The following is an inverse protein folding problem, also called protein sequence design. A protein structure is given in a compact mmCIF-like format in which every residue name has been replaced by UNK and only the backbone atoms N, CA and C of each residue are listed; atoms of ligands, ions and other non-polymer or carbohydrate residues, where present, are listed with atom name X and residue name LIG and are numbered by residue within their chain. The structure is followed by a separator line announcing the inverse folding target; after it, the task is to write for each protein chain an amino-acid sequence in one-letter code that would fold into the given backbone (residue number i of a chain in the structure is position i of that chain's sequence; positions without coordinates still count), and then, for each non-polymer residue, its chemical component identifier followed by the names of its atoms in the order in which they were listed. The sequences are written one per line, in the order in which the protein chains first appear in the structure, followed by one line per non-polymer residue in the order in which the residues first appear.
data_IF_064114148416
#
_entry.id   IF_064114148416
#
_cell.length_a   1.000
_cell.length_b   1.000
_cell.length_c   1.000
_cell.angle_alpha   90.00
_cell.angle_beta   90.00
_cell.angle_gamma   90.00
#
_symmetry.space_group_name_H-M   'P 1'
#
loop_
_entity.id
_entity.type
_entity.pdbx_description
1 polymer ?
#
# COMPACT_ATOMS: atom_id res chain seq x y z
N UNK A 1 11.52 -2.85 -5.61
CA UNK A 1 10.48 -3.54 -5.35
C UNK A 1 10.32 -3.68 -3.55
N UNK A 2 8.93 -3.37 -2.75
CA UNK A 2 9.69 -3.84 -1.42
C UNK A 2 8.10 -4.62 -0.97
N UNK A 3 8.43 -5.90 -0.27
CA UNK A 3 7.68 -6.89 -0.40
C UNK A 3 7.61 -6.97 1.89
N UNK A 4 6.70 -7.01 2.12
CA UNK A 4 6.55 -7.56 3.68
C UNK A 4 6.76 -8.51 3.81
N UNK A 5 7.50 -9.32 4.97
CA UNK A 5 7.31 -10.20 5.21
C UNK A 5 6.07 -10.61 6.01
N UNK A 6 5.95 -9.71 6.98
CA UNK A 6 4.50 -9.96 7.86
C UNK A 6 3.18 -10.29 6.73
N UNK A 7 3.14 -9.40 5.52
CA UNK A 7 2.08 -9.09 4.79
C UNK A 7 1.88 -10.50 4.27
N UNK A 8 3.18 -11.02 3.43
CA UNK A 8 3.07 -12.80 3.00
C UNK A 8 3.03 -13.48 3.83
N UNK A 9 2.95 -13.58 5.39
CA UNK A 9 2.30 -14.22 6.04
C UNK A 9 1.27 -14.98 6.38
N UNK A 10 0.41 -13.72 5.96
CA UNK A 10 -1.01 -13.65 5.91
C UNK A 10 -1.50 -14.74 5.08
N UNK A 11 -0.76 -14.90 3.66
CA UNK A 11 -1.24 -15.81 2.84
C UNK A 11 -0.61 -17.06 2.92
N UNK A 12 0.71 -17.13 3.13
CA UNK A 12 1.81 -18.24 2.95
C UNK A 12 2.40 -18.15 4.88
N UNK A 13 2.23 -19.41 5.70
CA UNK A 13 3.02 -19.44 6.98
C UNK A 13 4.40 -19.50 6.90
N UNK A 14 5.18 -18.76 6.79
CA UNK A 14 6.78 -18.36 6.61
C UNK A 14 7.16 -19.25 8.00
N UNK A 15 6.76 -19.84 9.12
CA UNK A 15 6.87 -20.59 10.22
C UNK A 15 8.22 -21.32 9.69
N UNK A 16 9.08 -21.64 10.32
CA UNK A 16 10.44 -22.55 10.09
C UNK A 16 11.29 -22.06 8.69
N UNK A 17 10.85 -21.01 7.99
CA UNK A 17 11.69 -20.81 7.39
C UNK A 17 12.76 -19.74 7.42
N UNK A 18 14.23 -19.15 7.34
CA UNK A 18 14.76 -18.23 7.64
C UNK A 18 14.52 -17.87 6.46
N UNK A 19 14.89 -16.24 6.57
CA UNK A 19 15.16 -14.62 5.82
C UNK A 19 15.87 -15.82 4.61
N UNK A 20 17.18 -16.04 4.93
CA UNK A 20 18.44 -16.31 4.49
C UNK A 20 17.84 -17.48 3.56
N UNK A 21 17.60 -18.29 3.94
CA UNK A 21 16.50 -19.61 3.23
C UNK A 21 15.42 -19.18 1.60
N UNK A 22 14.16 -17.88 2.61
CA UNK A 22 13.51 -16.87 1.19
C UNK A 22 14.39 -16.57 0.62
N UNK A 23 15.57 -15.77 0.63
CA UNK A 23 15.71 -14.77 -0.08
C UNK A 23 16.80 -15.70 -1.52
N UNK A 24 17.65 -17.06 -1.08
CA UNK A 24 18.41 -18.04 -1.73
C UNK A 24 17.18 -18.53 -2.79
N UNK A 25 15.87 -19.19 -2.01
CA UNK A 25 14.94 -19.82 -2.96
C UNK A 25 14.75 -18.86 -3.76
N UNK A 26 14.15 -17.52 -3.38
CA UNK A 26 13.10 -16.63 -4.73
C UNK A 26 14.80 -16.14 -5.68
N UNK A 27 16.09 -16.07 -5.27
CA UNK A 27 17.00 -15.75 -6.48
C UNK A 27 17.50 -16.81 -7.65
N UNK A 28 16.80 -17.96 -7.30
CA UNK A 28 17.35 -19.34 -7.76
C UNK A 28 15.97 -19.94 -8.58
N UNK A 29 14.70 -19.72 -7.78
CA UNK A 29 13.32 -19.86 -8.92
C UNK A 29 12.77 -18.56 -9.13
N UNK A 30 13.11 -17.37 -9.15
CA UNK A 30 12.14 -16.56 -9.25
C UNK A 30 12.84 -14.53 -9.61
N UNK A 31 13.29 -14.43 -9.01
CA UNK A 31 13.66 -13.24 -9.34
C UNK A 31 15.10 -12.49 -7.91
N UNK A 32 16.01 -11.37 -8.19
CA UNK A 32 17.46 -11.32 -7.47
C UNK A 32 16.86 -10.40 -6.07
N UNK A 33 16.67 -10.20 -5.08
CA UNK A 33 16.55 -9.79 -3.96
C UNK A 33 17.61 -8.96 -3.85
N UNK A 34 17.71 -7.35 -3.56
CA UNK A 34 18.72 -6.45 -3.83
C UNK A 34 18.92 -6.38 -2.12
N UNK A 35 18.18 -6.36 -1.31
CA UNK A 35 18.33 -5.96 0.00
C UNK A 35 17.26 -6.45 0.70
N UNK A 36 17.42 -6.93 2.34
CA UNK A 36 16.69 -6.82 3.40
C UNK A 36 16.93 -5.69 4.37
N UNK A 37 15.48 -5.46 4.71
CA UNK A 37 15.53 -4.07 5.22
C UNK A 37 14.44 -4.41 6.33
N UNK A 38 14.60 -3.31 7.48
CA UNK A 38 14.12 -3.25 8.96
C UNK A 38 13.41 -1.83 8.94
N UNK A 39 12.92 -1.40 8.07
CA UNK A 39 11.53 -0.09 8.26
C UNK A 39 11.84 0.56 9.50
N UNK A 40 11.43 -0.27 10.34
CA UNK A 40 11.07 0.34 11.87
C UNK A 40 12.27 -0.17 12.82
N UNK A 41 13.51 -0.78 12.28
CA UNK A 41 14.34 -1.38 13.28
C UNK A 41 14.71 -0.28 14.57
N UNK A 42 14.01 0.83 14.13
CA UNK A 42 15.31 2.23 15.65
C UNK A 42 13.76 1.85 16.96
N UNK A 43 12.56 1.93 16.86
CA UNK A 43 11.36 1.40 17.47
C UNK A 43 12.15 0.63 18.34
N UNK A 44 13.06 -0.15 18.62
CA UNK A 44 13.34 -1.42 19.28
C UNK A 44 14.18 -0.58 20.47
N UNK A 45 15.38 0.30 19.97
CA UNK A 45 15.91 1.56 21.15
C UNK A 45 15.26 2.43 21.35
N UNK A 46 13.99 2.90 21.29
CA UNK A 46 13.28 3.64 21.84
C UNK A 46 12.75 3.49 22.88
N UNK A 47 12.35 4.27 24.24
CA UNK A 47 11.91 4.24 24.77
C UNK A 47 10.08 4.63 24.61
N UNK A 48 8.79 4.51 25.47
CA UNK A 48 7.73 5.07 25.59
C UNK A 48 8.20 5.71 27.29
N UNK A 49 7.82 6.73 26.71
CA UNK A 49 8.23 7.91 28.51
C UNK A 49 7.41 9.26 28.48
N UNK A 50 7.48 9.42 29.15
CA UNK A 50 6.23 10.77 30.22
C UNK A 50 6.72 12.16 30.51
N UNK A 51 6.56 12.98 29.93
CA UNK A 51 7.21 14.36 30.40
C UNK A 51 6.08 15.30 31.63
N UNK A 52 7.13 15.04 32.88
CA UNK A 52 5.98 15.28 34.00
C UNK A 52 6.77 16.85 34.29
N UNK A 53 7.55 17.31 33.98
CA UNK A 53 6.66 19.01 33.60
C UNK A 53 8.51 19.34 32.24
N UNK A 54 8.11 21.07 32.36
CA UNK A 54 8.80 21.67 31.15
C UNK A 54 8.74 23.01 31.50
N UNK A 55 10.10 23.69 31.47
CA UNK A 55 10.58 24.75 31.51
C UNK A 55 11.05 25.53 30.65
N UNK A 56 10.96 26.84 30.22
CA UNK A 56 11.60 27.29 29.24
C UNK A 56 13.16 27.43 29.24
N UNK A 57 14.03 27.42 28.34
CA UNK A 57 15.54 27.41 28.08
C UNK A 57 15.95 28.76 28.71
N UNK A 58 16.76 28.78 29.87
CA UNK A 58 17.52 30.59 30.57
C UNK A 58 18.37 31.06 29.07
N UNK A 59 18.83 30.84 28.11
CA UNK A 59 19.77 30.79 27.51
C UNK A 59 19.73 31.12 25.53
N UNK A 60 18.31 30.09 25.24
CA UNK A 60 17.41 29.87 23.99
C UNK A 60 15.71 30.03 24.10
N UNK A 61 15.01 31.21 23.52
CA UNK A 61 13.86 31.23 23.36
C UNK A 61 12.83 30.15 22.32
N UNK A 62 13.55 29.23 21.59
CA UNK A 62 13.07 27.90 21.63
C UNK A 62 13.07 26.96 21.74
N UNK A 63 13.85 26.61 22.89
CA UNK A 63 14.44 25.37 23.59
C UNK A 63 13.60 24.88 24.93
N UNK A 64 13.40 23.83 25.45
CA UNK A 64 12.91 23.72 26.16
C UNK A 64 13.30 22.92 27.32
N UNK A 65 13.51 22.63 28.36
CA UNK A 65 14.04 21.78 29.29
C UNK A 65 12.92 20.69 30.61
N UNK A 66 12.59 19.77 29.70
CA UNK A 66 11.88 18.61 30.17
C UNK A 66 12.59 18.25 31.03
N UNK A 67 11.88 17.62 31.64
CA UNK A 67 11.55 16.30 32.81
C UNK A 67 10.84 15.15 32.21
N UNK A 68 11.33 13.86 31.77
CA UNK A 68 10.96 12.89 31.11
C UNK A 68 11.06 11.98 32.43
N UNK A 69 9.90 11.22 33.06
CA UNK A 69 9.80 9.96 33.31
C UNK A 69 10.28 8.35 32.05
N UNK A 70 11.17 7.77 32.30
CA UNK A 70 11.39 6.58 31.35
C UNK A 70 10.60 5.46 31.90
N UNK A 71 9.88 5.66 32.82
CA UNK A 71 9.63 4.25 33.83
C UNK A 71 10.57 3.74 35.24
N UNK A 72 11.56 4.85 35.16
CA UNK A 72 12.85 4.08 36.41
C UNK A 72 13.02 5.36 37.16
N UNK A 73 13.62 6.55 36.03
CA UNK A 73 14.17 7.77 36.49
C UNK A 73 13.43 8.79 35.90
N UNK A 74 13.87 10.11 36.40
CA UNK A 74 13.16 11.29 35.34
C UNK A 74 14.20 12.00 34.87
N UNK A 75 14.55 11.96 33.74
CA UNK A 75 15.67 12.63 33.04
C UNK A 75 15.54 13.75 32.64
N UNK A 76 16.36 14.81 32.77
CA UNK A 76 16.75 15.93 31.96
C UNK A 76 16.86 15.92 30.48
N UNK A 77 16.17 16.65 29.45
CA UNK A 77 16.05 16.21 28.43
C UNK A 77 15.66 17.62 27.80
N UNK A 78 16.24 18.18 26.79
CA UNK A 78 16.31 19.93 26.04
C UNK A 78 15.57 19.46 24.72
N UNK A 79 14.70 20.00 24.24
CA UNK A 79 13.12 19.73 23.49
C UNK A 79 13.19 20.67 22.58
N UNK A 80 13.16 20.96 21.33
CA UNK A 80 13.02 22.23 20.62
C UNK A 80 11.76 22.10 20.33
N UNK A 81 10.61 20.84 20.38
CA UNK A 81 9.43 20.80 19.40
C UNK A 81 8.33 22.01 20.16
N UNK A 82 7.59 22.66 18.97
CA UNK A 82 6.59 23.56 19.69
C UNK A 82 5.61 22.84 20.46
N UNK A 83 4.97 21.58 20.25
CA UNK A 83 3.96 20.79 20.49
C UNK A 83 4.72 20.19 22.06
N UNK A 84 5.51 20.31 22.25
CA UNK A 84 6.05 19.82 24.26
C UNK A 84 5.08 20.29 25.39
N UNK A 85 4.66 19.18 26.02
CA UNK A 85 3.68 19.54 26.97
C UNK A 85 3.47 18.82 28.34
N UNK A 86 3.31 19.42 29.57
CA UNK A 86 3.12 18.06 30.81
C UNK A 86 1.99 17.11 30.69
N UNK A 87 2.42 15.97 31.01
CA UNK A 87 1.80 15.21 30.97
C UNK A 87 1.45 14.12 29.49
N UNK A 88 1.97 14.41 28.57
CA UNK A 88 2.09 13.59 27.47
C UNK A 88 3.26 12.42 27.52
N UNK A 89 2.58 11.50 26.58
CA UNK A 89 3.26 10.71 26.26
C UNK A 89 4.40 10.62 24.76
N UNK A 90 5.76 10.72 25.06
CA UNK A 90 6.55 10.25 23.84
C UNK A 90 7.62 9.41 23.94
N UNK A 91 8.48 9.39 22.27
CA UNK A 91 9.34 8.86 22.28
C UNK A 91 10.73 9.14 23.21
N UNK A 92 11.23 8.73 23.50
CA UNK A 92 12.30 8.94 24.03
C UNK A 92 13.64 7.83 23.45
N UNK A 93 14.93 8.80 22.89
CA UNK A 93 16.55 8.04 22.43
C UNK A 93 16.77 8.22 23.61
N UNK A 94 16.85 7.11 24.70
CA UNK A 94 18.09 7.01 25.95
C UNK A 94 19.32 6.97 25.42
N UNK A 95 19.96 7.17 26.45
CA UNK A 95 21.46 7.72 26.40
C UNK A 95 21.95 6.55 26.12
N UNK A 96 23.01 5.95 24.64
CA UNK A 96 23.49 5.21 24.18
C UNK A 96 22.72 4.10 22.89
N UNK A 97 21.67 4.91 23.20
CA UNK A 97 20.72 4.57 21.46
C UNK A 97 21.14 4.94 20.34
N UNK A 98 20.84 4.63 19.51
CA UNK A 98 21.55 4.63 18.55
C UNK A 98 20.10 4.48 16.84
N UNK A 99 20.03 5.89 16.75
CA UNK A 99 18.93 6.16 15.74
C UNK A 99 19.31 6.64 14.44
N UNK A 100 17.70 6.78 13.34
CA UNK A 100 18.09 7.26 12.22
C UNK A 100 19.00 6.83 11.33
N UNK A 101 19.69 7.24 10.78
CA UNK A 101 21.14 7.22 9.76
C UNK A 101 22.63 7.13 10.66
N UNK A 102 22.17 6.28 11.95
CA UNK A 102 23.36 5.79 12.63
C UNK A 102 23.64 6.87 13.95
N UNK A 103 22.43 8.13 13.88
CA UNK A 103 22.98 8.83 15.36
C UNK A 103 23.20 8.40 16.72
N UNK A 104 23.99 8.19 17.33
CA UNK A 104 24.29 7.92 18.69
C UNK A 104 24.53 8.64 20.02
N UNK A 105 22.86 8.70 20.35
CA UNK A 105 22.76 9.13 21.57
C UNK A 105 23.44 9.49 22.97
N UNK A 106 24.57 10.25 23.00
CA UNK A 106 25.22 10.61 23.71
C UNK A 106 24.60 11.59 25.36
N UNK A 107 25.42 11.93 26.41
CA UNK A 107 25.10 12.86 27.45
C UNK A 107 26.17 14.01 26.91
N UNK A 108 24.97 14.91 26.82
CA UNK A 108 25.74 16.35 25.81
C UNK A 108 25.32 17.66 26.93
N UNK A 109 25.75 18.68 26.88
CA UNK A 109 25.29 19.90 26.95
C UNK A 109 24.85 20.73 25.79
N UNK A 110 23.50 21.21 26.12
CA UNK A 110 23.17 22.33 24.71
C UNK A 110 22.85 23.35 25.71
N UNK A 111 23.95 24.40 25.47
CA UNK A 111 23.60 26.01 26.02
C UNK A 111 24.22 25.91 27.23
N UNK A 112 25.00 25.30 27.66
CA UNK A 112 24.92 25.40 29.19
C UNK A 112 24.33 23.82 29.97
N UNK A 113 23.03 23.67 29.28
CA UNK A 113 22.45 23.06 29.99
C UNK A 113 22.56 21.26 29.25
N UNK A 114 22.54 20.38 30.78
CA UNK A 114 22.53 18.67 30.12
C UNK A 114 21.24 18.53 29.96
N UNK A 115 21.62 17.60 28.46
CA UNK A 115 20.21 16.60 28.13
C UNK A 115 21.16 15.50 28.05
N UNK A 116 20.18 14.41 29.24
CA UNK A 116 20.55 13.00 28.74
C UNK A 116 19.17 12.45 28.14
N UNK A 117 19.79 12.44 27.28
CA UNK A 117 18.30 11.54 26.04
C UNK A 117 18.02 12.81 24.70
N UNK A 118 17.18 12.06 23.92
CA UNK A 118 16.72 13.07 23.05
C UNK A 118 15.22 12.62 22.93
N UNK A 119 14.28 13.56 22.96
CA UNK A 119 12.79 13.41 22.77
C UNK A 119 12.45 13.18 21.12
N UNK A 120 12.18 12.23 19.92
CA UNK A 120 12.06 12.14 19.04
C UNK A 120 10.90 12.34 17.93
N UNK A 121 10.94 13.07 17.17
CA UNK A 121 10.30 13.86 16.20
C UNK A 121 9.97 12.16 15.21
N UNK A 122 9.06 12.14 14.33
CA UNK A 122 8.46 10.92 13.31
C UNK A 122 10.06 11.11 12.57
N UNK A 123 10.15 12.26 11.69
CA UNK A 123 11.24 12.50 10.63
C UNK A 123 12.70 11.42 11.28
N UNK A 124 12.69 11.61 12.55
CA UNK A 124 13.97 11.16 13.13
C UNK A 124 14.48 9.67 13.38
N UNK A 125 13.01 9.17 13.09
CA UNK A 125 13.27 7.17 13.69
C UNK A 125 12.23 7.15 12.68
N UNK A 126 12.51 7.34 11.26
CA UNK A 126 11.80 6.25 9.97
C UNK A 126 9.72 6.43 9.97
N UNK A 127 9.28 7.25 10.72
CA UNK A 127 8.28 7.13 11.07
C UNK A 127 7.83 8.53 9.98
N UNK A 128 8.15 9.28 9.35
CA UNK A 128 7.77 10.15 8.17
C UNK A 128 6.65 9.96 7.44
N UNK A 129 6.68 8.34 6.89
CA UNK A 129 5.74 7.91 5.80
C UNK A 129 4.71 8.12 6.82
N UNK A 130 4.38 7.54 8.08
CA UNK A 130 3.19 7.34 8.76
C UNK A 130 2.49 8.78 9.56
N UNK A 131 3.12 9.43 9.69
CA UNK A 131 2.71 10.76 9.94
C UNK A 131 3.58 12.01 9.12
N UNK A 132 3.33 12.04 7.71
CA UNK A 132 4.04 12.98 7.04
C UNK A 132 3.82 14.58 7.17
N UNK A 133 2.75 14.72 7.57
CA UNK A 133 2.11 15.93 8.26
C UNK A 133 2.18 16.74 9.37
N UNK A 134 2.84 15.52 10.31
CA UNK A 134 3.03 16.56 11.64
C UNK A 134 4.43 17.11 12.00
N UNK A 135 4.62 18.00 12.33
CA UNK A 135 5.30 19.24 12.67
C UNK A 135 5.83 18.85 14.45
N UNK A 136 6.63 18.70 14.67
CA UNK A 136 7.26 18.22 16.01
C UNK A 136 7.22 17.05 15.98
N UNK A 137 7.12 16.75 18.10
CA UNK A 137 7.02 15.33 18.04
C UNK A 137 5.91 14.17 18.53
N UNK A 138 6.12 13.45 17.98
CA UNK A 138 5.32 12.47 18.40
C UNK A 138 4.16 12.21 19.73
N UNK A 139 3.27 13.06 19.90
CA UNK A 139 2.36 12.73 20.77
C UNK A 139 1.88 11.07 20.95
N UNK A 140 1.93 10.17 21.54
CA UNK A 140 1.89 8.94 21.82
C UNK A 140 0.14 8.54 22.35
N UNK A 141 -0.44 9.57 22.72
CA UNK A 141 -1.41 9.95 23.41
C UNK A 141 -2.59 10.11 22.17
N UNK A 142 -2.58 10.20 21.17
CA UNK A 142 -3.14 10.86 20.00
C UNK A 142 -4.39 9.57 19.69
N UNK A 143 -5.31 10.02 19.58
CA UNK A 143 -6.31 8.85 19.14
C UNK A 143 -6.02 8.33 17.94
N UNK A 144 -5.59 8.91 16.90
CA UNK A 144 -5.38 8.49 15.52
C UNK A 144 -3.93 7.81 15.19
N UNK A 145 -3.76 7.24 16.70
CA UNK A 145 -2.46 6.03 16.31
C UNK A 145 -3.21 5.14 17.56
N UNK A 146 -4.44 4.62 17.74
CA UNK A 146 -4.86 3.74 18.36
C UNK A 146 -5.88 2.96 17.16
N UNK A 147 -4.56 1.51 17.10
CA UNK A 147 -5.33 0.73 17.16
C UNK A 147 -6.35 0.32 17.00
N UNK A 148 -7.32 -0.49 16.14
CA UNK A 148 -9.14 -1.17 16.31
C UNK A 148 -8.53 -2.57 17.44
N UNK A 149 -9.57 -2.18 18.29
CA UNK A 149 -9.67 -3.18 19.38
C UNK A 149 -8.86 -2.46 21.29
N UNK A 150 -9.30 -1.36 21.14
CA UNK A 150 -8.19 -0.42 22.07
C UNK A 150 -7.63 -0.92 23.16
N UNK A 151 -6.55 -1.23 23.24
CA UNK A 151 -5.75 -1.35 24.61
C UNK A 151 -4.12 -1.29 24.79
N UNK A 152 -3.30 -0.09 24.09
CA UNK A 152 -2.06 -0.22 24.22
C UNK A 152 -2.22 1.56 24.71
N UNK A 153 -3.05 1.84 25.73
CA UNK A 153 -2.52 3.01 26.56
C UNK A 153 -1.13 3.13 26.55
N UNK A 154 -0.71 4.61 26.62
CA UNK A 154 0.96 4.76 26.61
C UNK A 154 1.02 4.39 27.73
N UNK A 155 0.58 4.94 29.03
CA UNK A 155 1.12 4.76 30.50
C UNK A 155 1.30 3.18 30.57
N UNK A 156 0.93 2.59 30.04
CA UNK A 156 1.16 0.90 30.13
C UNK A 156 2.64 0.34 29.76
N UNK A 157 2.87 1.44 28.49
CA UNK A 157 4.05 0.43 28.11
C UNK A 157 5.31 2.13 28.41
N UNK A 158 4.95 2.89 29.38
CA UNK A 158 6.30 3.44 30.04
C UNK A 158 7.62 2.80 30.43
N UNK A 159 8.66 3.12 29.76
CA UNK A 159 9.69 2.09 29.74
C UNK A 159 10.06 1.09 28.73
N UNK A 160 9.08 0.41 28.50
CA UNK A 160 9.45 -0.35 27.10
C UNK A 160 9.39 -0.19 25.93
N UNK A 161 10.12 -0.93 25.01
CA UNK A 161 10.53 0.23 23.53
C UNK A 161 8.80 0.49 23.23
N UNK A 162 8.97 1.38 22.12
CA UNK A 162 8.27 1.84 21.43
C UNK A 162 7.80 1.03 20.61
N UNK A 163 8.68 -0.16 19.98
CA UNK A 163 8.10 -0.93 18.94
C UNK A 163 7.04 -1.83 19.63
N UNK A 164 7.38 -2.22 20.84
CA UNK A 164 6.13 -3.08 21.54
C UNK A 164 5.03 -2.10 21.76
N UNK A 165 4.99 -1.14 21.77
CA UNK A 165 3.77 -0.02 21.69
C UNK A 165 3.07 -0.39 20.44
N UNK A 166 3.58 0.24 19.31
CA UNK A 166 3.40 0.00 18.25
C UNK A 166 3.14 -1.61 16.89
N UNK A 167 3.52 -2.23 17.43
CA UNK A 167 3.71 -3.50 17.01
C UNK A 167 4.03 -3.67 15.47
N UNK A 168 4.80 -2.19 14.94
CA UNK A 168 5.26 -2.38 13.50
C UNK A 168 6.39 -3.13 13.08
N UNK A 169 6.85 -4.10 13.88
CA UNK A 169 8.12 -4.84 13.84
C UNK A 169 7.64 -5.63 12.32
N UNK A 170 8.69 -5.60 11.40
CA UNK A 170 8.63 -5.91 9.97
C UNK A 170 10.22 -6.47 9.48
N UNK A 171 10.35 -7.58 8.44
CA UNK A 171 11.25 -7.56 7.77
C UNK A 171 11.14 -7.32 6.09
N UNK A 172 11.20 -6.14 5.46
CA UNK A 172 10.88 -6.32 4.30
C UNK A 172 11.92 -6.27 3.04
N UNK A 173 11.60 -7.30 2.11
CA UNK A 173 12.92 -7.59 0.92
C UNK A 173 12.84 -6.66 -0.14
N UNK A 174 13.46 -6.34 -0.67
CA UNK A 174 13.82 -5.02 -1.84
C UNK A 174 13.93 -5.63 -3.00
N UNK A 175 13.05 -6.17 -4.00
CA UNK A 175 13.07 -7.05 -5.31
C UNK A 175 13.59 -6.11 -6.36
N UNK A 176 14.48 -7.27 -7.01
CA UNK A 176 14.96 -6.22 -8.19
C UNK A 176 13.98 -6.74 -9.38
N UNK A 177 13.01 -5.70 -9.78
CA UNK A 177 11.97 -5.86 -10.33
C UNK A 177 11.94 -5.96 -12.02
N UNK A 178 13.30 -5.33 -12.82
CA UNK A 178 13.92 -5.53 -14.12
C UNK A 178 13.60 -6.91 -14.66
N UNK A 179 13.97 -8.00 -13.74
CA UNK A 179 13.76 -9.76 -14.24
C UNK A 179 12.65 -9.92 -13.99
N UNK A 180 11.62 -9.04 -13.27
CA UNK A 180 9.95 -9.67 -13.84
C UNK A 180 9.09 -8.74 -14.20
N UNK A 181 9.75 -8.09 -15.36
CA UNK A 181 8.77 -7.46 -16.01
C UNK A 181 7.62 -8.25 -17.00
N UNK A 182 7.86 -9.51 -17.15
CA UNK A 182 7.51 -10.61 -17.89
C UNK A 182 5.89 -11.35 -16.75
N UNK A 183 6.17 -11.00 -15.50
CA UNK A 183 5.63 -11.59 -14.61
C UNK A 183 5.06 -10.09 -13.94
N UNK A 184 3.65 -10.00 -14.60
CA UNK A 184 2.72 -8.86 -13.85
C UNK A 184 1.88 -8.78 -12.75
N UNK A 185 1.74 -10.59 -12.70
CA UNK A 185 1.19 -10.97 -11.39
C UNK A 185 2.19 -11.49 -10.03
N UNK A 186 3.56 -10.78 -10.19
CA UNK A 186 4.25 -10.43 -9.37
C UNK A 186 4.71 -9.47 -8.82
N UNK A 187 4.20 -8.21 -9.33
CA UNK A 187 4.01 -7.01 -8.92
C UNK A 187 2.98 -6.44 -7.76
N UNK A 188 3.11 -7.69 -6.66
CA UNK A 188 1.86 -7.29 -5.61
C UNK A 188 2.40 -8.24 -4.48
N UNK A 189 2.09 -8.05 -3.20
CA UNK A 189 2.08 -9.36 -2.30
C UNK A 189 1.49 -10.18 -2.36
N UNK A 190 0.53 -10.58 -2.86
CA UNK A 190 -0.10 -11.84 -3.28
C UNK A 190 0.32 -12.48 -4.12
N UNK A 191 0.66 -12.19 -5.29
CA UNK A 191 1.77 -12.96 -6.77
C UNK A 191 2.80 -13.57 -5.77
N UNK A 192 3.55 -12.44 -5.06
CA UNK A 192 4.96 -13.12 -4.28
C UNK A 192 4.33 -14.50 -3.75
N UNK A 193 3.37 -14.33 -2.38
CA UNK A 193 2.86 -15.48 -1.67
C UNK A 193 2.38 -16.64 -2.42
N UNK A 194 2.00 -16.40 -3.76
CA UNK A 194 1.71 -18.05 -4.66
C UNK A 194 2.87 -17.84 -5.32
N UNK A 195 4.02 -17.36 -5.48
CA UNK A 195 5.46 -18.24 -5.83
C UNK A 195 5.84 -18.43 -4.55
N UNK A 196 6.50 -18.27 -3.26
CA UNK A 196 6.33 -19.21 -2.31
C UNK A 196 5.75 -19.75 -1.89
N UNK A 197 4.69 -20.01 -1.68
CA UNK A 197 3.60 -21.27 -1.77
C UNK A 197 3.91 -22.49 -2.56
N UNK A 198 4.54 -22.36 -3.90
CA UNK A 198 4.64 -23.01 -5.05
C UNK A 198 6.25 -23.72 -4.91
N UNK A 199 7.13 -22.36 -4.14
CA UNK A 199 8.36 -23.46 -4.18
C UNK A 199 8.36 -24.29 -2.87
N UNK A 200 7.91 -23.65 -1.70
CA UNK A 200 8.04 -23.97 -0.18
C UNK A 200 6.73 -25.37 -0.33
N UNK A 201 6.10 -25.75 -1.28
CA UNK A 201 5.23 -26.61 -1.51
C UNK A 201 4.44 -26.29 -0.62
N UNK A 202 4.12 -25.20 0.25
CA UNK A 202 2.73 -25.02 0.97
C UNK A 202 1.58 -24.50 0.35
N UNK A 203 0.23 -24.50 1.48
CA UNK A 203 -0.78 -23.57 1.14
C UNK A 203 -0.99 -22.51 1.44
N UNK A 204 -1.96 -21.89 0.63
CA UNK A 204 -2.46 -20.75 0.74
C UNK A 204 -3.95 -20.91 2.00
N UNK A 205 -3.69 -19.71 3.05
CA UNK A 205 -4.50 -19.26 4.09
C UNK A 205 -5.87 -18.80 3.44
N UNK A 206 -5.39 -18.45 2.50
CA UNK A 206 -6.65 -17.10 1.91
C UNK A 206 -6.27 -16.72 0.72
N UNK A 207 -7.52 -17.01 -0.13
CA UNK A 207 -7.37 -16.05 -1.61
C UNK A 207 -8.07 -14.58 -1.30
N UNK A 208 -7.44 -13.34 -1.33
CA UNK A 208 -7.93 -11.74 -1.53
C UNK A 208 -8.66 -12.17 -3.13
N UNK A 209 -8.79 -12.45 -3.80
CA UNK A 209 -9.68 -12.37 -5.25
C UNK A 209 -10.94 -13.26 -5.00
N UNK A 210 -11.47 -14.28 -3.94
CA UNK A 210 -12.13 -14.79 -3.35
C UNK A 210 -13.02 -14.14 -2.40
N UNK A 211 -13.06 -12.57 -2.57
CA UNK A 211 -13.99 -11.83 -1.13
C UNK A 211 -15.40 -12.07 -1.69
N UNK A 212 -15.89 -12.22 -1.29
CA UNK A 212 -17.62 -11.99 -1.59
C UNK A 212 -17.74 -10.54 -2.09
N UNK A 213 -18.77 -10.33 -3.31
CA UNK A 213 -19.21 -9.09 -3.12
C UNK A 213 -19.97 -8.18 -1.81
N UNK A 214 -19.74 -6.73 -1.94
CA UNK A 214 -20.58 -6.14 -0.67
C UNK A 214 -21.90 -6.42 -1.16
N UNK A 215 -23.05 -6.80 0.11
CA UNK A 215 -24.43 -6.29 -0.03
C UNK A 215 -25.33 -5.10 -0.77
N UNK A 216 -25.62 -5.25 -2.07
CA UNK A 216 -25.99 -3.92 -2.44
C UNK A 216 -26.58 -3.20 -1.94
N UNK A 217 -27.43 -2.17 -1.65
CA UNK A 217 -28.42 -1.15 -1.64
C UNK A 217 -28.64 -0.05 -2.55
N UNK A 218 -29.98 -0.09 -3.21
CA UNK A 218 -30.36 -0.53 -4.25
C UNK A 218 -30.65 1.63 -4.39
N UNK A 219 -30.96 1.77 -3.02
CA UNK A 219 -30.82 3.32 -2.85
C UNK A 219 -29.44 4.18 -3.00
N UNK A 220 -28.35 3.38 -3.30
CA UNK A 220 -26.59 3.82 -4.08
C UNK A 220 -26.93 3.87 -4.93
N UNK A 221 -26.85 5.44 -5.57
CA UNK A 221 -27.16 5.71 -7.12
C UNK A 221 -25.36 5.04 -7.74
N UNK A 222 -25.74 4.81 -8.98
CA UNK A 222 -23.88 4.26 -9.66
C UNK A 222 -23.99 4.79 -10.97
N UNK A 223 -22.94 5.60 -11.20
CA UNK A 223 -22.42 6.41 -12.86
C UNK A 223 -22.31 5.24 -13.76
N UNK A 224 -23.08 5.28 -14.64
CA UNK A 224 -23.04 4.22 -16.10
C UNK A 224 -21.54 4.76 -16.61
N UNK A 225 -21.09 3.67 -17.24
CA UNK A 225 -19.41 3.14 -17.78
C UNK A 225 -19.58 3.06 -19.22
N UNK A 226 -19.12 4.03 -20.25
CA UNK A 226 -18.99 3.77 -21.44
C UNK A 226 -17.94 3.65 -21.95
N UNK A 227 -16.74 2.43 -22.66
CA UNK A 227 -15.73 2.45 -23.23
C UNK A 227 -16.12 2.98 -24.30
N UNK A 228 -14.52 3.97 -25.00
CA UNK A 228 -14.59 4.10 -26.79
C UNK A 228 -13.61 4.25 -27.18
N UNK A 229 -13.24 3.93 -28.38
CA UNK A 229 -12.06 3.40 -28.84
C UNK A 229 -11.47 3.09 -28.82
N UNK A 230 -11.51 1.66 -27.92
CA UNK A 230 -10.93 0.67 -27.47
C UNK A 230 -9.74 1.52 -26.22
N UNK A 231 -10.17 2.12 -25.30
CA UNK A 231 -9.56 3.41 -24.56
C UNK A 231 -9.31 2.21 -23.40
N UNK A 232 -10.10 1.35 -23.11
CA UNK A 232 -9.80 0.23 -22.14
C UNK A 232 -10.18 -0.98 -22.55
N UNK A 233 -9.65 -2.48 -22.03
CA UNK A 233 -9.99 -3.51 -22.16
C UNK A 233 -10.84 -4.16 -21.24
N UNK A 234 -11.10 -3.27 -20.37
CA UNK A 234 -12.57 -3.49 -19.12
C UNK A 234 -12.35 -2.21 -18.24
N UNK A 235 -13.57 -1.92 -17.72
CA UNK A 235 -13.29 -0.83 -16.84
C UNK A 235 -14.77 -1.52 -15.46
N UNK A 236 -14.61 -1.08 -14.75
CA UNK A 236 -15.65 -1.37 -13.36
C UNK A 236 -15.51 -0.78 -12.48
N UNK A 237 -16.88 -0.37 -11.77
CA UNK A 237 -16.59 0.32 -10.81
C UNK A 237 -18.03 0.43 -9.95
N UNK A 238 -18.30 0.42 -8.77
CA UNK A 238 -19.48 1.05 -7.65
C UNK A 238 -19.09 2.03 -7.38
N UNK A 239 -20.02 2.23 -6.87
CA UNK A 239 -20.57 3.60 -5.20
C UNK A 239 -20.67 3.14 -4.11
N UNK A 240 -20.20 4.23 -3.03
CA UNK A 240 -20.37 3.54 -1.65
C UNK A 240 -21.15 5.29 -1.23
N UNK A 241 -22.07 5.23 -0.22
CA UNK A 241 -22.48 6.10 0.62
C UNK A 241 -21.81 6.10 1.59
N UNK A 242 -22.07 7.25 2.52
CA UNK A 242 -21.43 7.33 3.98
C UNK A 242 -20.22 6.65 4.72
N UNK A 243 -19.41 7.36 3.72
CA UNK A 243 -17.70 7.19 3.77
C UNK A 243 -17.45 8.77 4.99
N UNK A 244 -16.16 8.38 5.73
CA UNK A 244 -15.94 9.43 6.14
C UNK A 244 -14.18 9.46 6.02
N UNK A 245 -13.89 10.44 5.27
CA UNK A 245 -12.81 10.90 5.08
C UNK A 245 -11.64 11.64 6.39
N UNK A 246 -10.51 10.51 6.30
CA UNK A 246 -9.56 11.02 7.34
C UNK A 246 -8.37 9.93 7.50
N UNK A 247 -7.90 10.12 8.77
CA UNK A 247 -6.84 9.63 8.84
C UNK A 247 -6.48 8.21 9.65
N UNK A 248 -5.92 6.95 8.22
CA UNK A 248 -6.36 5.62 8.52
C UNK A 248 -5.50 5.36 9.80
N UNK A 249 -6.05 3.94 9.91
CA UNK A 249 -5.20 3.52 11.26
C UNK A 249 -4.22 2.57 11.12
N UNK A 250 -3.31 2.66 12.29
CA UNK A 250 -2.20 2.35 12.36
C UNK A 250 -2.05 1.31 11.64
N UNK A 251 -2.21 0.02 11.48
CA UNK A 251 -2.30 -1.16 10.80
C UNK A 251 -2.10 -1.04 9.39
N UNK A 252 -2.97 -0.25 8.82
CA UNK A 252 -2.99 0.13 7.09
C UNK A 252 -1.44 1.18 7.21
N UNK A 253 -1.67 2.39 8.01
CA UNK A 253 -0.58 2.90 7.64
C UNK A 253 1.36 2.52 7.74
N UNK A 254 0.96 0.89 8.60
CA UNK A 254 2.29 0.54 9.19
C UNK A 254 2.68 -0.18 7.56
N UNK A 255 1.47 -0.98 7.21
CA UNK A 255 2.01 -1.97 6.05
C UNK A 255 2.53 -0.98 5.03
N UNK A 256 1.50 0.42 4.74
CA UNK A 256 1.91 0.91 3.20
C UNK A 256 3.36 1.83 3.72
N UNK A 257 3.83 2.27 4.63
CA UNK A 257 5.10 2.64 5.04
C UNK A 257 6.47 1.93 4.84
N UNK A 258 5.96 0.35 5.45
CA UNK A 258 6.70 -0.51 5.30
C UNK A 258 7.50 -1.16 3.96
N UNK A 259 6.67 -0.64 3.08
CA UNK A 259 6.96 -0.99 1.42
C UNK A 259 7.21 0.76 0.72
N UNK A 260 7.55 1.33 1.56
CA UNK A 260 7.68 3.21 1.21
C UNK A 260 6.52 4.03 0.75
N UNK A 261 5.34 3.41 1.12
CA UNK A 261 4.47 4.55 0.47
C UNK A 261 3.83 5.54 1.91
N UNK A 262 3.63 6.48 1.51
CA UNK A 262 3.44 7.91 2.09
C UNK A 262 1.73 7.12 2.35
N UNK A 263 1.21 7.87 3.63
CA UNK A 263 -0.03 7.69 4.17
C UNK A 263 -0.63 8.74 3.55
N UNK A 264 -1.68 8.57 3.16
CA UNK A 264 -2.55 10.11 2.70
C UNK A 264 -4.03 10.10 3.76
N UNK A 265 -4.58 9.06 3.32
CA UNK A 265 -6.11 9.19 4.21
C UNK A 265 -6.31 8.06 4.18
N UNK A 266 -7.52 7.44 5.10
CA UNK A 266 -8.12 6.09 4.82
C UNK A 266 -8.73 5.53 3.48
N UNK A 267 -9.24 6.36 2.51
CA UNK A 267 -9.50 5.83 1.22
C UNK A 267 -8.67 5.69 0.26
N UNK A 268 -7.24 6.44 0.04
CA UNK A 268 -6.78 6.61 -0.76
C UNK A 268 -5.19 5.40 -0.36
N UNK A 269 -5.25 5.22 1.30
CA UNK A 269 -4.75 4.01 1.34
C UNK A 269 -5.22 2.97 0.96
N UNK A 270 -6.56 2.43 1.44
CA UNK A 270 -7.58 1.13 1.20
C UNK A 270 -6.67 1.11 -0.51
N UNK A 271 -7.36 2.47 -1.00
CA UNK A 271 -6.80 1.61 -2.73
C UNK A 271 -5.19 1.78 -3.21
N UNK A 272 -4.55 1.85 -2.56
CA UNK A 272 -2.66 1.55 -2.30
C UNK A 272 -2.55 0.36 -1.78
N UNK A 273 -3.23 0.04 -0.46
CA UNK A 273 -2.82 -1.28 -0.03
C UNK A 273 -3.53 -2.37 -0.88
N UNK A 274 -4.66 -2.29 -1.30
CA UNK A 274 -5.28 -3.12 -2.56
C UNK A 274 -4.52 -3.41 -3.72
N UNK A 275 -3.93 -2.33 -4.21
CA UNK A 275 -2.95 -2.05 -5.43
C UNK A 275 -1.65 -2.65 -5.11
N UNK A 276 -1.43 -2.78 -3.93
CA UNK A 276 0.14 -3.53 -3.69
C UNK A 276 -0.24 -5.00 -3.15
N UNK A 277 -1.42 -5.41 -2.81
CA UNK A 277 -1.64 -6.54 -2.65
C UNK A 277 -1.99 -7.61 -4.10
N UNK A 278 -2.54 -6.74 -4.45
CA UNK A 278 -3.59 -7.82 -6.21
C UNK A 278 -2.57 -7.31 -7.28
N UNK A 279 -1.64 -6.31 -7.23
CA UNK A 279 -0.97 -5.59 -8.75
C UNK A 279 -2.28 -5.22 -9.15
N UNK A 280 -3.41 -4.67 -8.67
CA UNK A 280 -4.55 -4.46 -9.50
C UNK A 280 -4.78 -2.66 -9.21
N UNK A 281 -4.41 -1.84 -9.94
CA UNK A 281 -4.41 -0.17 -9.74
C UNK A 281 -5.79 -0.07 -9.43
N UNK A 282 -6.09 1.08 -8.95
CA UNK A 282 -7.91 1.36 -8.54
C UNK A 282 -7.60 3.10 -8.18
N UNK A 283 -9.17 3.31 -8.19
CA UNK A 283 -9.05 4.63 -7.80
C UNK A 283 -10.02 4.74 -7.36
N UNK A 284 -10.24 6.23 -6.50
CA UNK A 284 -11.73 6.81 -5.55
C UNK A 284 -12.05 7.94 -5.89
N UNK A 285 -12.90 8.19 -6.69
CA UNK A 285 -13.50 9.84 -6.75
C UNK A 285 -14.78 10.16 -5.93
N UNK A 286 -14.81 11.68 -6.19
CA UNK A 286 -15.79 12.48 -4.91
C UNK A 286 -16.91 12.15 -5.99
N UNK A 287 -18.08 11.98 -5.45
CA UNK A 287 -19.20 10.96 -6.49
C UNK A 287 -19.44 12.49 -6.55
N UNK A 288 -19.58 13.44 -5.67
CA UNK A 288 -20.50 14.57 -5.83
C UNK A 288 -19.91 16.01 -6.77
N UNK A 289 -18.39 15.32 -7.32
CA UNK A 289 -17.90 15.98 -8.12
C UNK A 289 -17.86 15.47 -9.62
N UNK A 290 -18.15 14.11 -9.96
CA UNK A 290 -18.63 13.86 -11.23
C UNK A 290 -20.14 13.75 -11.77
N UNK A 291 -20.38 13.60 -12.90
CA UNK A 291 -21.82 13.24 -13.39
C UNK A 291 -21.76 11.72 -13.54
N UNK A 292 -23.25 11.67 -14.05
CA UNK A 292 -23.76 10.62 -14.11
C UNK A 292 -23.60 9.69 -14.66
N UNK A 293 -22.48 9.91 -15.91
CA UNK A 293 -21.50 8.95 -17.03
C UNK A 293 -20.20 8.95 -16.91
N UNK A 294 -19.53 8.31 -16.22
CA UNK A 294 -17.75 7.98 -16.62
C UNK A 294 -18.21 7.54 -18.21
N UNK A 295 -16.90 7.73 -18.85
CA UNK A 295 -17.07 7.48 -20.38
C UNK A 295 -15.08 7.73 -20.07
N UNK A 296 -14.54 6.35 -20.75
CA UNK A 296 -13.21 5.84 -21.01
C UNK A 296 -13.16 6.42 -22.90
N UNK A 297 -12.11 7.26 -23.35
CA UNK A 297 -11.49 7.41 -24.50
C UNK A 297 -10.21 8.29 -24.52
N UNK A 298 -9.74 7.98 -25.84
CA UNK A 298 -8.77 8.46 -26.41
C UNK A 298 -8.53 9.83 -26.86
N UNK A 299 -7.60 10.64 -26.08
CA UNK A 299 -7.78 12.12 -26.43
C UNK A 299 -7.35 12.35 -27.57
N UNK A 300 -8.00 13.31 -28.88
CA UNK A 300 -7.86 13.54 -30.30
C UNK A 300 -6.82 14.49 -29.94
N UNK A 301 -6.22 15.26 -29.24
CA UNK A 301 -5.60 16.64 -29.41
C UNK A 301 -4.48 16.46 -27.72
N UNK A 302 -3.82 17.33 -27.79
CA UNK A 302 -3.03 17.61 -26.60
C UNK A 302 -4.31 17.99 -25.61
N UNK A 303 -4.23 17.73 -24.64
CA UNK A 303 -5.10 18.14 -23.11
C UNK A 303 -4.31 18.56 -22.24
N UNK A 304 -5.23 19.72 -21.60
CA UNK A 304 -4.30 20.27 -19.93
C UNK A 304 -5.18 19.56 -18.97
N UNK A 305 -4.73 18.89 -17.80
CA UNK A 305 -5.33 18.02 -17.17
C UNK A 305 -4.85 18.54 -15.89
N UNK A 306 -5.46 19.00 -14.56
CA UNK A 306 -4.70 19.64 -13.30
C UNK A 306 -5.00 18.00 -12.71
N UNK A 307 -3.60 18.13 -12.09
CA UNK A 307 -3.15 16.60 -11.64
C UNK A 307 -3.27 16.80 -9.82
N UNK A 308 -3.21 15.60 -9.30
CA UNK A 308 -3.54 15.28 -7.84
C UNK A 308 -2.04 16.28 -7.25
N UNK A 309 -1.22 16.19 -8.12
CA UNK A 309 0.07 16.96 -7.15
C UNK A 309 0.17 18.07 -7.31
N UNK A 310 -1.20 19.02 -7.56
CA UNK A 310 -1.51 20.56 -8.16
C UNK A 310 -0.76 21.04 -9.24
N UNK A 311 -0.07 20.24 -9.80
CA UNK A 311 0.31 20.69 -11.59
C UNK A 311 -0.38 20.70 -12.53
N UNK A 312 -0.12 21.09 -13.51
CA UNK A 312 -1.15 20.85 -14.65
C UNK A 312 -0.10 20.17 -15.71
N UNK A 313 -0.88 18.75 -16.35
CA UNK A 313 -0.12 18.15 -17.25
C UNK A 313 -0.78 18.45 -18.93
N UNK A 314 0.52 18.65 -19.63
CA UNK A 314 0.15 18.14 -20.86
C UNK A 314 -0.14 16.99 -21.01
N UNK A 315 -1.62 16.57 -21.30
CA UNK A 315 -1.42 15.08 -21.90
C UNK A 315 -1.51 15.05 -23.34
N UNK A 316 -0.45 14.47 -23.50
CA UNK A 316 -0.51 13.86 -25.15
C UNK A 316 -1.34 13.41 -25.74
N UNK A 317 -1.90 13.37 -27.67
CA UNK A 317 -2.73 13.13 -28.14
C UNK A 317 -2.71 11.55 -28.31
N UNK A 318 -3.37 10.91 -28.36
CA UNK A 318 -3.92 9.24 -28.40
C UNK A 318 -3.76 8.81 -27.08
N UNK A 319 -3.46 9.31 -26.03
CA UNK A 319 -3.75 9.24 -24.40
C UNK A 319 -5.10 8.77 -23.68
N UNK A 320 -5.05 7.67 -22.93
CA UNK A 320 -6.25 7.63 -22.58
C UNK A 320 -6.86 8.78 -21.51
N UNK A 321 -8.17 9.42 -21.76
CA UNK A 321 -8.75 10.10 -20.62
C UNK A 321 -9.96 9.50 -20.03
N UNK A 322 -10.11 9.58 -18.40
CA UNK A 322 -11.07 9.32 -18.05
C UNK A 322 -12.41 10.37 -18.07
N UNK A 323 -13.24 10.54 -18.31
CA UNK A 323 -14.16 12.01 -18.83
C UNK A 323 -15.39 11.49 -17.86
N UNK A 324 -15.56 12.63 -16.96
CA UNK A 324 -17.32 12.76 -16.29
C UNK A 324 -18.19 13.55 -17.52
N UNK A 325 -18.91 12.92 -17.79
CA UNK A 325 -19.75 13.28 -18.61
C UNK A 325 -21.65 13.76 -17.94
N UNK A 326 -21.65 14.82 -18.34
CA UNK A 326 -22.67 15.32 -18.03
C UNK A 326 -23.35 16.63 -18.77
N UNK A 327 -23.67 17.87 -18.07
CA UNK A 327 -23.90 18.93 -18.87
C UNK A 327 -22.57 19.48 -19.60
N UNK A 328 -21.45 19.30 -19.41
CA UNK A 328 -20.49 19.05 -19.84
C UNK A 328 -19.77 18.09 -19.94
N UNK A 329 -18.38 18.22 -20.46
CA UNK A 329 -17.56 16.24 -20.62
C UNK A 329 -16.21 16.80 -20.27
N UNK A 330 -15.76 16.75 -18.75
CA UNK A 330 -14.49 17.24 -18.24
C UNK A 330 -13.83 15.79 -18.01
N UNK A 331 -12.39 15.94 -18.00
CA UNK A 331 -11.34 15.35 -17.93
C UNK A 331 -11.41 15.06 -16.58
N UNK A 332 -11.14 13.78 -15.90
CA UNK A 332 -11.46 13.81 -14.32
C UNK A 332 -10.20 13.04 -14.05
N UNK A 333 -9.46 11.89 -14.67
CA UNK A 333 -8.38 11.64 -14.68
C UNK A 333 -7.41 11.16 -15.90
N UNK A 334 -5.81 10.93 -15.85
CA UNK A 334 -4.97 10.52 -17.54
C UNK A 334 -5.20 8.93 -17.11
N UNK A 335 -6.01 8.14 -17.51
CA UNK A 335 -6.23 6.74 -17.80
C UNK A 335 -5.07 5.88 -17.22
N UNK A 336 -4.84 5.07 -16.09
CA UNK A 336 -3.82 4.37 -15.52
C UNK A 336 -2.91 5.22 -15.21
N UNK A 337 -2.72 6.47 -15.50
CA UNK A 337 -1.52 7.11 -14.93
C UNK A 337 -1.85 7.86 -13.55
N UNK A 338 -2.52 9.17 -13.55
CA UNK A 338 -2.35 10.26 -12.50
C UNK A 338 -4.16 10.54 -12.48
N UNK A 339 -4.21 10.78 -11.60
CA UNK A 339 -6.12 11.32 -11.10
C UNK A 339 -6.03 12.59 -11.32
N UNK A 340 -7.09 13.24 -11.87
CA UNK A 340 -7.67 14.78 -11.76
C UNK A 340 -7.66 15.46 -10.27
N UNK A 341 -7.38 16.86 -10.09
CA UNK A 341 -7.65 17.37 -8.85
C UNK A 341 -9.05 17.53 -8.96
N UNK A 342 -9.75 17.64 -9.72
CA UNK A 342 -11.02 18.12 -10.06
C UNK A 342 -12.09 17.36 -9.67
N UNK A 343 -11.75 16.04 -9.64
CA UNK A 343 -12.63 14.64 -8.68
C UNK A 343 -12.06 14.40 -7.74
N UNK A 344 -11.03 14.83 -7.41
CA UNK A 344 -10.07 14.19 -6.29
C UNK A 344 -11.36 14.23 -4.87
N UNK A 345 -10.95 13.62 -4.39
CA UNK A 345 -11.72 13.20 -2.35
C UNK A 345 -10.75 14.06 -1.69
N UNK A 346 -11.45 14.55 -0.42
CA UNK A 346 -11.29 15.47 0.49
C UNK A 346 -11.69 15.18 1.72
N UNK A 347 -11.85 15.75 2.84
CA UNK A 347 -12.18 15.56 3.76
C UNK A 347 -13.64 15.95 4.44
N UNK A 348 -14.35 16.25 2.96
CA UNK A 348 -15.43 17.02 3.20
C UNK A 348 -16.17 15.64 2.29
N UNK A 349 -15.50 14.44 1.84
CA UNK A 349 -16.55 13.32 0.91
C UNK A 349 -16.95 12.65 1.79
N UNK A 350 -17.99 12.36 1.12
CA UNK A 350 -19.27 11.30 1.96
C UNK A 350 -19.64 10.37 1.29
N UNK A 351 -19.99 10.70 -0.34
CA UNK A 351 -19.69 9.66 -1.23
C UNK A 351 -18.98 9.37 -2.57
N UNK A 352 -18.61 8.29 -2.43
CA UNK A 352 -16.97 8.10 -3.54
C UNK A 352 -17.62 6.85 -4.60
N UNK A 353 -16.55 6.95 -5.91
CA UNK A 353 -17.07 6.55 -6.69
C UNK A 353 -15.73 5.53 -6.81
N UNK A 354 -15.57 3.97 -6.71
CA UNK A 354 -14.53 3.11 -6.69
C UNK A 354 -14.42 2.89 -8.63
N UNK A 355 -13.24 2.62 -8.51
CA UNK A 355 -13.02 2.66 -10.19
C UNK A 355 -11.70 1.61 -10.21
N UNK A 356 -11.91 0.33 -10.93
CA UNK A 356 -10.86 -0.78 -11.45
C UNK A 356 -10.82 -0.68 -12.58
N UNK A 357 -9.58 -0.46 -13.46
CA UNK A 357 -10.11 -1.01 -14.81
C UNK A 357 -8.81 -1.65 -15.06
N UNK A 358 -8.83 -2.15 -16.50
CA UNK A 358 -7.76 -2.97 -17.33
C UNK A 358 -7.60 -1.79 -18.74
N UNK A 359 -6.12 -1.61 -19.04
CA UNK A 359 -6.23 -0.49 -20.07
C UNK A 359 -5.22 -1.13 -20.93
N UNK A 360 -5.00 -1.05 -22.08
CA UNK A 360 -4.14 -1.19 -22.74
C UNK A 360 -2.67 -0.71 -22.86
N UNK A 361 -1.77 -1.93 -22.51
CA UNK A 361 -0.52 -1.97 -21.91
C UNK A 361 -0.17 -0.75 -23.18
N UNK A 362 0.22 -1.01 -24.28
CA UNK A 362 0.50 -0.01 -25.04
C UNK A 362 -0.02 1.28 -25.47
N UNK A 363 -0.82 1.38 -25.23
CA UNK A 363 -1.16 2.81 -24.81
C UNK A 363 -0.78 3.58 -23.75
N UNK A 364 -0.86 3.12 -22.34
CA UNK A 364 -0.28 3.61 -21.37
C UNK A 364 1.47 3.79 -21.24
N UNK A 365 1.88 2.76 -22.61
CA UNK A 365 3.54 3.06 -22.91
C UNK A 365 3.74 3.75 -23.71
N UNK A 366 3.18 3.99 -24.48
CA UNK A 366 2.93 5.31 -25.79
C UNK A 366 2.93 6.57 -24.79
N UNK A 367 2.15 6.82 -23.85
CA UNK A 367 1.75 8.05 -23.10
C UNK A 367 2.81 8.62 -22.03
N UNK A 368 3.39 7.43 -21.38
CA UNK A 368 4.41 7.05 -20.48
C UNK A 368 5.96 7.94 -20.78
N UNK A 369 5.81 7.58 -22.38
CA UNK A 369 7.11 7.76 -22.84
C UNK A 369 7.48 9.36 -23.45
N UNK A 370 6.29 10.27 -22.97
CA UNK A 370 5.93 10.79 -23.34
C UNK A 370 5.55 12.31 -21.93
N UNK A 371 5.69 11.62 -21.05
CA UNK A 371 5.16 12.49 -20.19
C UNK A 371 6.35 12.14 -19.10
N UNK A 372 6.58 12.72 -17.81
CA UNK A 372 7.98 12.78 -16.98
C UNK A 372 7.23 11.90 -15.60
N UNK A 373 5.93 11.46 -15.70
CA UNK A 373 5.46 10.98 -14.49
C UNK A 373 5.70 9.08 -14.53
N UNK A 374 6.28 8.80 -13.40
CA UNK A 374 6.06 7.26 -13.54
C UNK A 374 5.56 7.08 -11.99
N UNK A 375 3.70 6.84 -11.98
CA UNK A 375 3.30 6.58 -10.82
C UNK A 375 2.97 4.81 -10.41
N UNK A 376 2.92 4.64 -9.36
CA UNK A 376 3.08 2.77 -9.20
C UNK A 376 1.84 2.12 -9.51
N UNK A 377 0.66 2.65 -10.18
CA UNK A 377 -0.56 2.41 -10.82
C UNK A 377 0.25 2.29 -12.55
N UNK A 378 0.68 3.76 -12.93
CA UNK A 378 1.06 3.47 -14.48
C UNK A 378 1.80 2.12 -14.90
N UNK A 379 3.31 1.89 -13.79
CA UNK A 379 4.77 1.04 -13.59
C UNK A 379 3.63 -0.14 -14.11
N UNK A 380 2.33 -0.52 -13.29
CA UNK A 380 1.48 -2.12 -13.23
C UNK A 380 1.19 -1.72 -14.80
N UNK A 381 -0.21 -0.66 -15.11
CA UNK A 381 -0.58 -1.10 -16.24
C UNK A 381 0.06 -1.29 -17.26
N UNK A 382 1.36 -0.76 -17.36
CA UNK A 382 2.63 -0.92 -18.46
C UNK A 382 2.54 -2.65 -18.65
N UNK A 383 2.95 -3.03 -17.67
CA UNK A 383 3.15 -4.72 -18.03
C UNK A 383 1.91 -5.49 -18.04
N UNK A 384 0.93 -4.87 -18.53
CA UNK A 384 -0.65 -5.46 -18.52
C UNK A 384 -1.62 -6.33 -17.38
N UNK A 385 -2.08 -5.72 -17.15
CA UNK A 385 -3.07 -6.60 -15.97
C UNK A 385 -4.32 -7.09 -16.56
N UNK A 386 -4.81 -8.32 -15.79
CA UNK A 386 -5.67 -9.17 -16.08
C UNK A 386 -6.71 -8.42 -15.85
N UNK A 387 -8.21 -8.20 -16.91
CA UNK A 387 -9.23 -7.93 -16.82
C UNK A 387 -10.07 -8.30 -15.64
N UNK A 388 -10.00 -10.01 -15.76
CA UNK A 388 -10.22 -10.94 -14.82
C UNK A 388 -10.25 -10.51 -12.98
N UNK A 389 -8.81 -9.99 -13.00
CA UNK A 389 -8.82 -8.63 -11.62
C UNK A 389 -9.57 -7.90 -10.92
N UNK A 390 -10.24 -6.69 -12.12
CA UNK A 390 -10.90 -6.08 -12.10
C UNK A 390 -12.38 -5.73 -10.73
N UNK A 391 -12.88 -6.64 -10.58
CA UNK A 391 -14.01 -6.92 -9.73
C UNK A 391 -13.86 -7.42 -8.87
N UNK A 392 -12.87 -8.64 -8.65
CA UNK A 392 -12.26 -8.83 -7.35
C UNK A 392 -11.86 -8.26 -6.67
N UNK A 393 -10.95 -7.08 -7.21
CA UNK A 393 -10.27 -6.09 -6.52
C UNK A 393 -11.16 -5.16 -5.96
N UNK A 394 -12.25 -4.90 -6.29
CA UNK A 394 -13.14 -3.59 -6.26
C UNK A 394 -13.82 -4.56 -5.01
N UNK A 395 -14.07 -5.42 -4.65
CA UNK A 395 -14.65 -6.61 -3.62
C UNK A 395 -13.58 -6.58 -2.52
N UNK A 396 -12.49 -6.69 -2.96
CA UNK A 396 -11.14 -6.31 -1.42
C UNK A 396 -11.08 -5.12 -0.91
N UNK A 397 -11.32 -4.22 -2.09
CA UNK A 397 -11.83 -2.41 -1.77
C UNK A 397 -12.99 -2.45 -1.08
N UNK A 398 -13.98 -2.95 -1.03
CA UNK A 398 -14.86 -2.62 -0.73
C UNK A 398 -14.87 -3.14 0.95
N UNK A 399 -14.31 -3.93 0.93
CA UNK A 399 -13.99 -4.91 1.74
C UNK A 399 -13.28 -4.34 3.52
N UNK A 400 -12.23 -3.32 3.06
CA UNK A 400 -11.46 -2.40 3.30
C UNK A 400 -12.07 -1.12 3.82
N UNK A 401 -12.56 -0.66 2.90
CA UNK A 401 -13.80 0.22 2.96
C UNK A 401 -14.79 0.37 4.32
N UNK A 402 -15.31 -1.04 3.92
CA UNK A 402 -16.25 -0.68 5.02
C UNK A 402 -15.86 -1.25 6.39
N UNK A 403 -14.95 -1.84 6.49
CA UNK A 403 -13.78 -2.15 8.08
C UNK A 403 -13.44 -0.92 8.06
N UNK A 404 -13.61 0.03 7.64
CA UNK A 404 -13.14 1.53 8.17
C UNK A 404 -14.09 2.45 8.02
N UNK A 405 -15.36 1.96 7.56
CA UNK A 405 -16.91 2.90 7.67
C UNK A 405 -18.00 1.80 7.70
N UNK A 406 -17.76 1.33 8.93
CA UNK A 406 -18.73 -0.07 9.22
C UNK A 406 -20.40 0.82 8.57
N UNK A 407 -20.70 2.05 8.75
CA UNK A 407 -21.99 2.48 7.87
C UNK A 407 -22.61 2.47 6.52
N UNK A 408 -20.97 1.96 5.86
CA UNK A 408 -21.18 2.29 4.38
C UNK A 408 -22.18 1.74 3.57
N UNK A 409 -22.37 2.24 2.45
CA UNK A 409 -23.69 1.43 1.93
C UNK A 409 -23.23 1.83 0.48
N UNK A 410 -22.93 0.07 -0.39
CA UNK A 410 -22.32 -0.09 -1.53
C UNK A 410 -23.69 -0.06 -2.68
N UNK A 411 -23.57 0.04 -3.58
CA UNK A 411 -23.74 -0.24 -5.18
C UNK A 411 -23.86 -1.70 -5.07
N UNK A 412 -24.51 -2.03 -6.72
CA UNK A 412 -24.11 -2.94 -7.34
C UNK A 412 -22.98 -2.82 -8.02
N UNK A 413 -22.32 -3.74 -8.68
CA UNK A 413 -20.95 -3.17 -9.53
C UNK A 413 -21.87 -3.02 -11.38
N UNK A 414 -21.10 -1.90 -11.62
CA UNK A 414 -21.23 -1.97 -13.11
C UNK A 414 -19.61 -1.71 -13.71
N UNK A 415 -20.26 -2.48 -14.98
CA UNK A 415 -18.74 -2.07 -16.14
C UNK A 415 -19.05 -2.64 -17.36
N UNK A 416 -18.15 -2.07 -18.14
CA UNK A 416 -17.87 -2.24 -19.89
C UNK A 416 -17.11 -3.10 -20.36
N UNK A 417 -16.98 -3.58 -21.51
CA UNK A 417 -15.56 -4.38 -21.23
C UNK A 417 -15.42 -5.95 -21.38
N UNK A 418 -14.36 -6.22 -21.06
CA UNK A 418 -13.55 -7.87 -20.93
C UNK A 418 -13.69 -7.31 -19.40
N UNK A 419 -14.83 -8.62 -18.71
CA UNK A 419 -14.39 -8.84 -16.82
C UNK A 419 -13.91 -10.43 -16.49
N UNK A 420 -13.93 -10.86 -17.60
CA UNK A 420 -13.19 -12.45 -17.72
C UNK A 420 -11.96 -12.89 -18.01
N UNK A 421 -11.53 -11.94 -18.68
CA UNK A 421 -10.01 -12.34 -18.86
C UNK A 421 -9.80 -13.44 -20.16
N UNK A 422 -8.68 -13.40 -20.78
CA UNK A 422 -8.49 -14.38 -21.07
C UNK A 422 -8.08 -15.86 -20.95
N UNK A 423 -8.54 -16.83 -21.25
CA UNK A 423 -8.50 -18.52 -20.90
C UNK A 423 -7.65 -18.94 -21.83
N UNK A 424 -6.51 -18.95 -21.53
CA UNK A 424 -5.69 -19.67 -22.30
C UNK A 424 -5.15 -21.31 -22.16
N UNK A 425 -5.27 -21.64 -23.24
CA UNK A 425 -4.74 -23.76 -23.08
C UNK A 425 -3.69 -23.78 -23.81
N UNK A 426 -2.67 -24.55 -22.96
CA UNK A 426 -1.63 -24.12 -23.65
C UNK A 426 -1.65 -25.79 -23.24
N UNK A 427 -0.59 -26.53 -24.85
CA UNK A 427 -0.75 -27.78 -25.22
C UNK A 427 1.03 -28.21 -24.67
N UNK A 428 0.75 -29.12 -23.81
CA UNK A 428 2.83 -29.57 -23.80
C UNK A 428 2.37 -31.11 -23.64
N UNK A 429 3.86 -31.50 -23.82
CA UNK A 429 4.00 -33.10 -23.95
C UNK A 429 5.23 -32.83 -22.96
N UNK A 430 5.30 -34.90 -21.82
CA UNK A 430 6.43 -35.03 -21.12
C UNK A 430 7.83 -34.52 -22.06
N UNK A 431 7.53 -35.36 -23.38
CA UNK A 431 8.82 -35.82 -24.17
C UNK A 431 9.51 -33.62 -24.14
N UNK A 432 8.91 -32.99 -24.62
CA UNK A 432 9.03 -31.62 -24.75
C UNK A 432 9.63 -31.17 -23.43
N UNK A 433 9.18 -31.19 -22.53
CA UNK A 433 9.46 -30.63 -20.93
C UNK A 433 11.11 -31.34 -20.96
N UNK A 434 11.14 -32.82 -21.17
CA UNK A 434 12.31 -33.68 -20.46
C UNK A 434 13.59 -32.91 -21.68
N UNK A 435 13.37 -33.31 -23.12
CA UNK A 435 13.91 -32.23 -23.77
C UNK A 435 14.47 -30.92 -23.80
N UNK A 436 13.59 -30.51 -23.33
CA UNK A 436 14.41 -28.61 -23.15
C UNK A 436 15.10 -28.54 -21.38
N UNK A 437 14.66 -29.70 -20.75
CA UNK A 437 15.08 -29.61 -19.08
C UNK A 437 16.83 -30.62 -19.38
N UNK A 438 16.83 -31.32 -20.41
CA UNK A 438 18.18 -32.05 -20.30
C UNK A 438 18.18 -33.15 -19.63
N UNK A 439 17.31 -33.71 -18.53
CA UNK A 439 16.73 -34.65 -17.56
C UNK A 439 15.21 -35.36 -17.65
N UNK A 440 15.78 -36.39 -17.16
CA UNK A 440 14.35 -37.63 -16.93
C UNK A 440 13.53 -36.58 -15.83
N UNK A 441 12.24 -36.11 -15.82
CA UNK A 441 11.49 -35.44 -14.71
C UNK A 441 9.77 -36.54 -14.97
N UNK A 442 9.19 -36.85 -13.44
CA UNK A 442 8.36 -37.86 -13.37
C UNK A 442 7.14 -36.76 -13.97
N UNK A 443 5.84 -37.58 -14.60
CA UNK A 443 4.45 -36.38 -15.18
C UNK A 443 4.13 -35.94 -14.18
N UNK A 444 4.05 -36.58 -12.59
CA UNK A 444 3.46 -36.23 -11.33
C UNK A 444 4.49 -34.85 -10.78
N UNK A 445 5.15 -34.53 -10.89
CA UNK A 445 6.22 -33.70 -10.55
C UNK A 445 5.56 -32.28 -11.22
N UNK A 446 5.49 -33.00 -12.72
CA UNK A 446 5.38 -31.56 -13.66
C UNK A 446 3.72 -31.43 -13.29
N UNK A 447 2.73 -31.89 -12.93
CA UNK A 447 1.61 -31.93 -12.58
C UNK A 447 1.12 -31.02 -11.38
N UNK A 448 2.05 -31.67 -10.41
CA UNK A 448 2.42 -30.86 -8.96
C UNK A 448 2.92 -29.86 -8.96
N UNK A 449 3.87 -29.26 -9.65
CA UNK A 449 4.37 -27.92 -9.82
C UNK A 449 3.63 -26.90 -11.01
N UNK A 450 2.56 -27.22 -11.86
CA UNK A 450 1.83 -26.49 -12.50
C UNK A 450 0.44 -26.35 -11.77
N UNK A 451 0.34 -27.10 -11.03
CA UNK A 451 -1.37 -27.20 -10.17
C UNK A 451 -0.43 -26.51 -8.66
N UNK A 452 0.23 -26.54 -8.17
CA UNK A 452 1.06 -25.12 -7.46
C UNK A 452 0.84 -23.90 -7.97
N UNK A 453 1.26 -23.68 -9.00
CA UNK A 453 1.25 -22.60 -9.60
C UNK A 453 -0.38 -21.73 -10.62
N UNK A 454 -1.14 -22.96 -9.70
CA UNK A 454 -2.37 -22.46 -9.50
C UNK A 454 -2.97 -23.08 -11.33
N UNK A 455 -2.71 -23.56 -12.07
CA UNK A 455 -3.13 -24.19 -13.55
C UNK A 455 -3.95 -25.45 -13.31
N UNK A 456 -5.10 -25.44 -14.35
CA UNK A 456 -6.01 -26.62 -14.37
C UNK A 456 -4.84 -27.10 -15.14
N UNK A 457 -4.67 -28.71 -14.53
CA UNK A 457 -4.21 -29.73 -15.32
C UNK A 457 -5.06 -30.81 -16.01
N UNK A 458 -4.95 -30.94 -17.27
CA UNK A 458 -5.82 -32.17 -17.46
C UNK A 458 -4.91 -32.99 -18.94
N UNK A 459 -4.99 -34.41 -18.25
CA UNK A 459 -3.88 -35.37 -19.81
C UNK A 459 -4.38 -36.99 -19.33
N UNK A 460 -4.18 -37.63 -20.33
CA UNK A 460 -4.46 -39.12 -20.23
C UNK A 460 -3.29 -39.76 -18.91
N UNK A 461 -4.20 -40.46 -17.90
CA UNK A 461 -3.76 -40.80 -16.90
C UNK A 461 -3.88 -39.71 -15.75
N UNK A 462 -4.10 -38.73 -15.87
CA UNK A 462 -4.46 -37.55 -14.47
C UNK A 462 -6.03 -37.93 -14.25
N UNK A 463 -6.32 -38.24 -12.99
CA UNK A 463 -7.74 -38.30 -12.41
C UNK A 463 -7.78 -36.37 -12.02
N UNK A 464 -8.75 -35.77 -12.91
CA UNK A 464 -9.33 -34.36 -12.65
C UNK A 464 -9.42 -34.50 -11.55
N UNK A 465 -9.02 -33.34 -10.90
CA UNK A 465 -9.59 -33.32 -9.57
C UNK A 465 -10.42 -31.17 -9.60
#
# INVERSE_FOLDING_TARGET
MKLSLNWINEFVELKGISTEQLVKSLTLATCEVEDVLKPFGDLESLLVARIESFEKHPDADRLNICKVFDGKNTLQVICGAPNVRAGIHVMLAPVGATIGEGLHIEKRKIRGVESSGMICAPAEVGLELLFPEREGILILDDESLLLKEGLRKPEKFIGKSVAALMDLNDTVLDIDNKSITHRPDLWCHFGFAREIAAIFRKSLKHDPLLVAAPKADKSVAVPTITIRNQAALGYSGLSVDNVAVGPSPLWLKGRLAAVGQKSINSIVDASNFVMLELAQPNHAFDRDRIADTIAIDCSKKVNKVETLDGETTEVPENSILILSEGKKSEAVAVGGIIGGSASAISDSTTRIFLESATFPRELIRRTLSRLPLRTDSAVRFEKGQDPAKMIPALYRLSEIIGALNPDAKFSKVVSDGDTKGKQNRIKISLSFVQQRLGFAIKPEEVQDTLERLHFEVSGPGLNSS
#
